data_IF_570178911761
#
_entry.id   IF_570178911761
#
_cell.length_a   1.000
_cell.length_b   1.000
_cell.length_c   1.000
_cell.angle_alpha   90.00
_cell.angle_beta   90.00
_cell.angle_gamma   90.00
#
_symmetry.space_group_name_H-M   'P 1'
#
loop_
_entity.id
_entity.type
_entity.pdbx_description
1 polymer ?
#
# COMPACT_ATOMS: atom_id res chain seq x y z
N UNK A 1 13.94 -13.27 11.92
CA UNK A 1 14.18 -11.91 12.65
C UNK A 1 13.37 -11.02 11.67
N UNK A 2 12.10 -11.05 11.79
CA UNK A 2 10.89 -9.56 11.48
C UNK A 2 11.28 -8.52 11.71
N UNK A 3 12.03 -7.43 10.46
CA UNK A 3 12.13 -6.40 10.62
C UNK A 3 10.99 -5.75 10.26
N UNK A 4 10.41 -5.59 11.53
CA UNK A 4 9.33 -4.33 11.58
C UNK A 4 9.57 -2.92 11.36
N UNK A 5 9.75 -2.71 10.01
CA UNK A 5 9.88 -1.50 9.44
C UNK A 5 8.36 -0.38 9.95
N UNK A 6 8.03 -0.64 10.95
CA UNK A 6 6.53 0.38 10.88
C UNK A 6 7.04 1.63 12.57
N UNK A 7 7.74 0.94 12.80
CA UNK A 7 8.17 1.75 14.09
C UNK A 7 8.66 3.27 14.18
N UNK A 8 8.81 3.81 12.58
CA UNK A 8 9.03 5.21 12.17
C UNK A 8 8.18 5.81 11.65
N UNK A 9 6.80 5.61 11.37
CA UNK A 9 5.78 6.00 10.97
C UNK A 9 6.01 7.23 9.32
N UNK A 10 6.90 6.84 8.95
CA UNK A 10 7.42 8.02 7.70
C UNK A 10 6.78 6.91 6.99
N UNK A 11 5.76 7.69 6.16
CA UNK A 11 5.29 7.45 4.44
C UNK A 11 6.16 7.27 3.61
N UNK A 12 6.17 5.83 2.20
CA UNK A 12 7.34 6.06 1.88
C UNK A 12 8.63 5.11 2.28
N UNK A 13 8.48 5.21 3.79
CA UNK A 13 10.48 4.42 4.12
C UNK A 13 10.49 2.70 3.76
N UNK A 14 9.14 2.02 3.71
CA UNK A 14 8.93 0.53 3.91
C UNK A 14 9.66 0.59 2.57
N UNK A 15 9.51 0.74 1.34
CA UNK A 15 9.91 0.43 0.16
C UNK A 15 11.72 0.28 0.00
N UNK A 16 12.13 1.64 -0.09
CA UNK A 16 13.24 1.74 -0.01
C UNK A 16 14.39 1.20 1.00
N UNK A 17 13.90 0.82 2.41
CA UNK A 17 14.38 -0.29 3.02
C UNK A 17 14.22 -1.52 2.66
N UNK A 18 13.40 -2.23 1.55
CA UNK A 18 12.95 -3.47 1.76
C UNK A 18 14.17 -3.55 0.43
N UNK A 19 14.25 -2.54 -0.38
CA UNK A 19 15.71 -2.87 -1.13
C UNK A 19 17.08 -2.74 -0.41
N UNK A 20 17.00 -1.98 0.08
CA UNK A 20 18.44 -2.35 1.39
C UNK A 20 18.49 -3.20 2.41
N UNK A 21 16.87 -3.93 2.74
CA UNK A 21 17.49 -5.26 3.23
C UNK A 21 17.97 -6.71 2.25
N UNK A 22 17.36 -6.37 0.95
CA UNK A 22 17.80 -7.07 -0.29
C UNK A 22 18.68 -7.42 -0.19
N UNK A 23 19.61 -6.14 -0.78
CA UNK A 23 21.15 -6.11 -0.95
C UNK A 23 21.83 -6.66 0.13
N UNK A 24 21.54 -6.60 1.18
CA UNK A 24 22.38 -6.56 2.68
C UNK A 24 22.46 -7.98 3.34
N UNK A 25 21.20 -8.75 2.66
CA UNK A 25 20.65 -10.33 2.88
C UNK A 25 20.32 -11.15 1.32
N UNK A 26 20.84 -11.10 0.26
CA UNK A 26 20.85 -11.56 -1.15
C UNK A 26 20.14 -12.84 -1.25
N UNK A 27 20.29 -13.91 -0.24
CA UNK A 27 19.97 -15.42 -0.27
C UNK A 27 18.64 -15.30 0.33
N UNK A 28 18.16 -14.30 1.41
CA UNK A 28 17.46 -14.57 1.88
C UNK A 28 15.80 -13.26 1.13
N UNK A 29 14.37 -14.21 1.66
CA UNK A 29 13.23 -13.81 0.91
C UNK A 29 12.88 -12.14 1.77
N UNK A 30 12.85 -11.56 0.60
CA UNK A 30 12.58 -10.30 1.62
C UNK A 30 11.11 -10.03 1.18
N UNK A 31 9.82 -9.26 1.95
CA UNK A 31 8.90 -8.88 1.84
C UNK A 31 8.77 -7.72 2.21
N UNK A 32 7.88 -6.78 1.29
CA UNK A 32 7.45 -5.45 1.79
C UNK A 32 6.03 -5.25 1.93
N UNK A 33 5.39 -4.70 3.07
CA UNK A 33 4.12 -4.37 2.95
C UNK A 33 4.05 -2.92 3.30
N UNK A 34 3.02 -2.30 2.13
CA UNK A 34 2.81 -1.38 1.55
C UNK A 34 1.65 -1.06 1.69
N UNK A 35 0.98 0.40 1.64
CA UNK A 35 -0.60 0.91 1.35
C UNK A 35 0.34 1.36 -0.44
N UNK A 36 -1.11 1.49 -0.91
CA UNK A 36 -1.00 2.86 -2.14
C UNK A 36 -0.45 3.66 -2.09
N UNK A 37 -1.02 4.60 -1.49
CA UNK A 37 -0.40 6.06 -1.23
C UNK A 37 0.89 5.83 -0.64
N UNK A 38 1.12 5.18 0.37
CA UNK A 38 2.84 4.73 0.95
C UNK A 38 3.75 4.81 -0.06
N UNK A 39 3.41 3.44 -0.75
CA UNK A 39 4.17 3.29 -2.16
C UNK A 39 4.67 4.07 -3.04
N UNK A 40 3.49 5.30 -3.59
CA UNK A 40 3.53 6.09 -4.51
C UNK A 40 4.82 7.08 -4.07
N UNK A 41 4.76 7.14 -2.67
CA UNK A 41 5.67 8.46 -2.28
C UNK A 41 7.28 7.97 -2.75
N UNK A 42 8.01 6.78 -3.03
CA UNK A 42 8.94 6.81 -3.57
C UNK A 42 8.81 5.83 -4.96
N UNK A 43 8.02 5.55 -5.46
CA UNK A 43 7.40 4.52 -7.13
C UNK A 43 8.68 5.02 -7.89
N UNK A 44 9.75 5.76 -7.78
CA UNK A 44 10.93 5.58 -9.00
C UNK A 44 11.99 4.58 -7.98
N UNK A 45 12.07 4.37 -6.99
CA UNK A 45 12.75 3.18 -6.21
C UNK A 45 12.77 2.02 -7.32
N UNK A 46 11.28 1.90 -7.99
CA UNK A 46 11.40 0.53 -8.64
C UNK A 46 12.83 0.60 -9.59
N UNK A 47 12.98 1.54 -10.66
CA UNK A 47 14.37 1.80 -10.97
C UNK A 47 15.57 1.27 -10.54
N UNK A 48 15.76 1.56 -9.09
CA UNK A 48 17.31 1.06 -8.32
C UNK A 48 16.78 -0.40 -8.16
N UNK A 49 15.54 -1.00 -8.03
CA UNK A 49 15.34 -2.06 -7.68
C UNK A 49 15.18 -2.84 -8.16
N UNK A 50 14.86 -3.00 -9.40
CA UNK A 50 15.01 -3.63 -11.17
C UNK A 50 16.68 -3.78 -11.40
N UNK A 51 17.77 -2.28 -11.39
CA UNK A 51 18.78 -2.42 -11.88
C UNK A 51 19.70 -2.82 -10.45
N UNK A 52 19.08 -3.31 -9.69
CA UNK A 52 20.15 -3.86 -8.51
C UNK A 52 19.59 -5.64 -8.34
N UNK A 53 18.86 -5.98 -9.77
CA UNK A 53 18.59 -6.96 -10.02
C UNK A 53 18.25 -7.54 -8.45
N UNK A 54 16.62 -6.84 -7.19
CA UNK A 54 16.48 -7.38 -6.16
C UNK A 54 15.03 -8.02 -6.41
N UNK A 55 15.30 -9.04 -6.20
CA UNK A 55 13.81 -10.24 -6.04
C UNK A 55 13.52 -9.54 -4.46
N UNK A 56 12.25 -8.71 -4.62
CA UNK A 56 11.64 -8.36 -3.49
C UNK A 56 10.31 -8.76 -3.83
N UNK A 57 9.26 -9.37 -2.75
CA UNK A 57 7.78 -9.33 -3.18
C UNK A 57 6.89 -7.82 -2.39
N UNK A 58 6.63 -7.04 -3.19
CA UNK A 58 5.90 -6.32 -2.72
C UNK A 58 4.54 -6.27 -2.31
N UNK A 59 3.96 -6.61 -1.19
CA UNK A 59 2.39 -6.85 -0.89
C UNK A 59 1.91 -5.26 -0.90
N UNK A 60 1.29 -4.76 -1.94
CA UNK A 60 0.76 -3.44 -2.22
C UNK A 60 -0.80 -3.21 -1.88
N UNK A 61 -0.87 -2.90 -0.64
CA UNK A 61 -2.61 -3.01 -0.42
C UNK A 61 -2.93 -2.01 -0.70
N UNK A 62 -3.92 -2.09 -1.82
CA UNK A 62 -4.93 -1.17 -2.35
C UNK A 62 -5.89 -0.95 -2.24
N UNK A 63 -6.38 0.54 -1.38
CA UNK A 63 -7.80 0.90 -0.87
C UNK A 63 -7.99 1.99 -1.94
N UNK A 64 -7.63 2.92 -2.32
CA UNK A 64 -7.63 4.07 -3.31
C UNK A 64 -7.51 5.26 -2.32
N UNK A 65 -7.34 4.53 -1.02
CA UNK A 65 -6.99 6.16 -0.14
C UNK A 65 -6.34 6.18 0.42
N UNK A 66 -6.07 7.58 1.32
CA UNK A 66 -4.94 7.69 2.19
C UNK A 66 -5.83 7.53 3.53
N UNK A 67 -5.52 6.33 3.65
CA UNK A 67 -6.70 4.86 4.68
C UNK A 67 -6.25 5.98 6.29
N UNK A 68 -5.50 5.73 6.70
CA UNK A 68 -5.05 6.32 7.94
C UNK A 68 -5.61 7.75 8.19
N UNK A 69 -5.56 8.50 7.21
CA UNK A 69 -5.96 10.19 7.10
C UNK A 69 -7.28 9.96 6.93
N UNK A 70 -8.30 8.88 5.66
CA UNK A 70 -9.71 9.18 5.94
C UNK A 70 -10.29 8.69 7.46
N UNK A 71 -9.23 7.53 7.92
CA UNK A 71 -9.69 7.19 9.04
C UNK A 71 -10.02 8.01 10.33
N UNK A 72 -8.97 9.39 10.58
CA UNK A 72 -9.03 10.05 11.25
C UNK A 72 -9.91 11.28 11.20
N UNK A 73 -10.51 11.42 9.76
CA UNK A 73 -11.91 12.40 9.42
C UNK A 73 -13.01 11.64 9.89
N UNK A 74 -13.36 10.50 9.97
CA UNK A 74 -14.29 9.29 9.81
C UNK A 74 -14.52 9.81 11.53
N UNK A 75 -13.25 9.07 12.35
CA UNK A 75 -13.33 9.01 13.82
C UNK A 75 -13.74 10.36 14.76
N UNK A 76 -12.80 11.33 13.78
CA UNK A 76 -12.43 12.94 15.08
C UNK A 76 -12.80 13.91 14.29
N UNK A 77 -13.31 13.77 13.04
CA UNK A 77 -13.70 15.55 12.41
C UNK A 77 -15.30 15.08 11.27
N UNK A 78 -16.36 14.29 12.13
CA UNK A 78 -17.65 14.28 11.38
C UNK A 78 -17.77 13.55 10.59
N UNK A 79 -16.68 12.68 9.86
CA UNK A 79 -16.48 12.07 8.35
C UNK A 79 -17.10 13.23 7.21
N UNK A 80 -15.91 13.93 7.62
CA UNK A 80 -15.92 15.68 6.98
C UNK A 80 -14.77 14.86 6.08
N UNK A 81 -14.69 13.79 4.67
CA UNK A 81 -13.48 13.97 3.64
C UNK A 81 -13.04 14.50 3.32
N UNK A 82 -11.85 14.97 3.08
CA UNK A 82 -10.81 15.87 2.26
C UNK A 82 -9.53 15.08 1.99
N UNK A 83 -8.77 15.31 0.47
CA UNK A 83 -7.64 15.08 -0.25
C UNK A 83 -7.38 13.94 0.41
N UNK A 84 -7.85 12.41 0.48
CA UNK A 84 -7.91 11.50 1.11
C UNK A 84 -8.02 10.30 -0.13
N UNK A 85 -8.83 11.13 -1.16
CA UNK A 85 -9.25 10.03 -2.17
C UNK A 85 -8.08 9.82 -2.96
N UNK A 86 -7.07 8.92 -3.76
CA UNK A 86 -6.18 9.00 -4.89
C UNK A 86 -7.07 8.32 -5.49
N UNK A 87 -8.36 8.53 -6.42
CA UNK A 87 -8.62 8.36 -7.27
C UNK A 87 -9.46 9.49 -7.93
N UNK A 88 -9.60 10.45 -6.86
CA UNK A 88 -10.40 12.11 -7.44
C UNK A 88 -9.60 12.62 -8.78
N UNK A 89 -10.94 13.15 -9.35
CA UNK A 89 -10.55 13.68 -10.14
C UNK A 89 -11.44 15.37 -9.95
N UNK A 90 -11.10 16.25 -11.06
CA UNK A 90 -11.82 17.62 -11.14
C UNK A 90 -13.09 17.43 -11.15
N UNK A 91 -13.76 16.49 -11.83
CA UNK A 91 -15.03 15.78 -12.25
C UNK A 91 -15.84 15.53 -11.25
N UNK A 92 -15.40 15.46 -10.03
CA UNK A 92 -15.50 14.48 -8.74
C UNK A 92 -16.95 15.40 -8.35
N UNK A 93 -17.53 15.28 -7.80
CA UNK A 93 -18.81 16.07 -7.23
C UNK A 93 -18.15 16.83 -5.74
N UNK A 94 -18.41 17.63 -5.18
CA UNK A 94 -17.87 18.64 -4.26
C UNK A 94 -18.57 17.39 -2.95
N UNK A 95 -18.11 17.59 -1.59
CA UNK A 95 -18.53 16.94 -0.62
C UNK A 95 -18.81 15.31 -0.91
N UNK A 96 -17.80 14.89 -1.98
CA UNK A 96 -18.08 13.04 -2.30
C UNK A 96 -17.84 12.63 -0.36
N UNK A 97 -18.78 11.27 0.13
CA UNK A 97 -19.00 10.58 1.64
C UNK A 97 -18.19 9.02 1.17
N UNK A 98 -17.76 8.88 -0.22
CA UNK A 98 -17.28 7.92 -0.65
C UNK A 98 -17.44 6.96 -2.00
N UNK A 99 -17.03 5.63 -2.06
CA UNK A 99 -16.91 5.56 -3.25
C UNK A 99 -18.51 4.88 -3.34
N UNK A 100 -18.30 4.84 -5.23
CA UNK A 100 -19.68 4.73 -6.07
C UNK A 100 -19.44 3.88 -7.19
N UNK A 101 -19.96 3.30 -8.04
CA UNK A 101 -19.87 2.72 -9.41
C UNK A 101 -19.21 3.92 -10.61
N UNK A 102 -19.63 5.44 -10.20
CA UNK A 102 -19.21 6.36 -11.12
C UNK A 102 -17.66 7.04 -10.65
N UNK A 103 -16.93 6.51 -10.13
CA UNK A 103 -15.75 6.52 -9.34
C UNK A 103 -14.65 6.35 -10.53
N UNK A 104 -13.46 7.55 -10.81
CA UNK A 104 -12.60 7.35 -11.85
C UNK A 104 -11.94 5.99 -11.74
N UNK A 105 -11.46 5.34 -12.60
CA UNK A 105 -9.83 4.69 -12.39
C UNK A 105 -9.36 5.24 -11.25
N UNK A 106 -8.03 4.28 -10.53
CA UNK A 106 -7.30 4.96 -10.02
C UNK A 106 -5.94 4.36 -11.13
N UNK A 107 -5.28 5.55 -10.58
CA UNK A 107 -4.02 5.77 -11.99
C UNK A 107 -2.91 5.90 -10.24
N UNK A 108 -1.92 5.50 -10.49
CA UNK A 108 -1.57 4.35 -11.74
C UNK A 108 -2.15 3.38 -11.47
N UNK A 109 -2.10 2.34 -12.83
CA UNK A 109 -1.93 0.74 -12.47
C UNK A 109 -0.57 0.37 -11.75
N UNK A 110 -0.37 -0.55 -10.97
CA UNK A 110 0.47 -0.81 -10.45
C UNK A 110 1.07 -2.24 -11.17
N UNK A 111 -0.07 -2.78 -11.54
CA UNK A 111 0.63 -4.04 -12.40
C UNK A 111 1.10 -3.36 -14.00
N UNK A 112 0.57 -2.50 -14.46
CA UNK A 112 1.19 -2.21 -15.38
C UNK A 112 2.71 -1.11 -15.22
N UNK A 113 2.52 -0.39 -14.20
CA UNK A 113 3.53 0.28 -13.57
C UNK A 113 4.98 -0.47 -13.19
N UNK A 114 4.59 -2.18 -12.74
CA UNK A 114 5.69 -3.03 -12.49
C UNK A 114 6.25 -3.64 -13.82
N UNK A 115 5.56 -3.32 -15.08
CA UNK A 115 5.95 -4.12 -16.21
C UNK A 115 6.78 -2.88 -16.89
N UNK A 116 6.66 -1.68 -16.42
CA UNK A 116 6.88 -0.69 -17.64
C UNK A 116 8.94 -0.30 -16.45
N UNK A 117 8.78 -1.13 -15.81
CA UNK A 117 10.01 -0.69 -14.78
C UNK A 117 10.74 -1.98 -15.50
N UNK A 118 10.13 -2.88 -15.83
CA UNK A 118 10.61 -4.42 -16.09
C UNK A 118 10.94 -5.54 -15.02
N UNK A 119 9.97 -4.86 -14.33
CA UNK A 119 9.52 -6.04 -13.03
C UNK A 119 7.97 -6.40 -13.63
N UNK A 120 7.50 -7.49 -12.24
CA UNK A 120 6.45 -8.57 -12.41
C UNK A 120 5.43 -7.63 -11.57
N UNK A 121 3.95 -7.77 -12.23
CA UNK A 121 3.16 -7.30 -11.55
C UNK A 121 1.70 -8.50 -11.52
N UNK A 122 1.16 -8.00 -10.51
CA UNK A 122 -0.26 -9.65 -10.16
C UNK A 122 -1.27 -8.80 -9.12
N UNK A 123 -2.26 -8.87 -9.86
CA UNK A 123 -3.34 -8.29 -9.42
C UNK A 123 -4.17 -9.64 -8.85
N UNK A 124 -4.60 -9.33 -7.43
CA UNK A 124 -5.21 -10.24 -6.40
C UNK A 124 -7.05 -9.48 -6.06
N UNK A 125 -7.49 -9.95 -6.73
CA UNK A 125 -9.38 -9.48 -6.32
C UNK A 125 -10.14 -10.51 -5.42
N UNK A 126 -9.44 -11.73 -5.00
CA UNK A 126 -9.99 -12.76 -4.12
C UNK A 126 -8.99 -13.24 -3.30
N UNK A 127 -9.81 -13.85 -2.32
CA UNK A 127 -8.92 -14.11 -1.19
C UNK A 127 -7.92 -15.83 -1.71
N UNK A 128 -8.78 -16.53 -2.75
CA UNK A 128 -8.61 -17.51 -3.39
C UNK A 128 -7.18 -17.81 -4.31
N UNK A 129 -6.79 -16.71 -4.76
CA UNK A 129 -6.06 -16.53 -5.28
C UNK A 129 -4.88 -15.87 -5.01
N UNK A 130 -4.57 -15.81 -3.19
CA UNK A 130 -3.79 -15.26 -2.30
C UNK A 130 -2.42 -15.96 -2.83
N UNK A 131 -2.87 -17.29 -2.84
CA UNK A 131 -1.46 -18.21 -2.31
C UNK A 131 -0.89 -18.82 -4.04
N UNK A 132 -1.22 -18.35 -4.90
CA UNK A 132 -1.14 -18.37 -6.68
C UNK A 132 -0.33 -17.30 -7.03
N UNK A 133 -0.39 -16.23 -6.16
CA UNK A 133 0.36 -15.04 -6.23
C UNK A 133 1.63 -15.05 -5.83
N UNK A 134 1.44 -15.26 -4.54
CA UNK A 134 2.57 -15.60 -3.70
C UNK A 134 3.84 -16.76 -4.56
N UNK A 135 3.14 -17.89 -5.16
CA UNK A 135 3.76 -18.82 -5.21
C UNK A 135 4.47 -18.31 -6.64
N UNK A 136 3.99 -17.49 -7.16
CA UNK A 136 4.31 -16.92 -8.78
C UNK A 136 5.62 -15.81 -8.28
N UNK A 137 5.00 -15.34 -7.57
CA UNK A 137 5.99 -13.66 -7.17
C UNK A 137 7.37 -14.70 -6.71
N UNK A 138 7.83 -16.24 -5.46
CA UNK A 138 8.64 -16.59 -5.52
C UNK A 138 9.52 -17.24 -6.17
N UNK A 139 9.24 -16.98 -7.67
CA UNK A 139 9.60 -17.91 -9.23
C UNK A 139 11.00 -16.39 -9.40
N UNK A 140 10.52 -14.99 -9.20
CA UNK A 140 11.25 -13.95 -9.77
C UNK A 140 12.22 -13.94 -8.56
N UNK A 141 13.17 -13.55 -8.26
CA UNK A 141 14.76 -13.60 -8.31
C UNK A 141 15.17 -12.37 -8.71
N UNK A 142 15.09 -12.16 -9.92
CA UNK A 142 16.09 -11.07 -10.52
C UNK A 142 15.40 -9.37 -10.52
N UNK A 143 14.24 -9.56 -10.14
CA UNK A 143 13.50 -8.43 -10.50
C UNK A 143 12.53 -8.38 -9.17
N UNK A 144 12.01 -6.96 -8.92
CA UNK A 144 10.76 -6.75 -7.91
C UNK A 144 9.25 -7.55 -8.25
N UNK A 145 8.48 -7.75 -7.64
CA UNK A 145 7.30 -8.48 -8.08
C UNK A 145 6.33 -7.56 -7.49
N UNK A 146 5.21 -7.06 -7.43
CA UNK A 146 4.18 -6.56 -7.45
C UNK A 146 3.26 -6.97 -7.35
N UNK A 147 2.37 -7.44 -5.47
CA UNK A 147 1.20 -8.31 -5.93
C UNK A 147 0.53 -7.37 -5.15
N UNK A 148 -0.58 -6.57 -6.17
CA UNK A 148 -1.33 -5.87 -5.68
C UNK A 148 -2.42 -6.28 -5.52
N UNK A 149 -3.37 -6.20 -4.09
CA UNK A 149 -4.16 -6.57 -3.54
C UNK A 149 -5.43 -5.34 -3.00
N UNK A 150 -6.56 -5.42 -4.31
CA UNK A 150 -7.27 -4.96 -3.49
C UNK A 150 -8.32 -5.17 -2.29
N UNK A 151 -8.09 -4.05 -1.62
CA UNK A 151 -8.83 -4.20 -0.14
C UNK A 151 -10.30 -3.36 -0.20
N UNK A 152 -10.92 -3.52 1.42
CA UNK A 152 -11.79 -2.62 1.27
C UNK A 152 -11.35 -1.78 1.59
N UNK A 153 -12.17 -0.23 1.20
CA UNK A 153 -11.67 1.53 1.29
C UNK A 153 -12.32 1.84 2.83
N UNK A 154 -12.88 1.14 3.14
CA UNK A 154 -13.47 1.99 4.36
C UNK A 154 -13.25 0.53 5.97
N UNK A 155 -11.99 -0.03 5.98
CA UNK A 155 -11.87 -0.53 6.91
C UNK A 155 -10.53 0.11 7.76
N UNK A 156 -11.80 0.06 9.25
CA UNK A 156 -10.47 0.98 10.23
C UNK A 156 -9.77 -0.05 10.78
N UNK A 157 -8.76 0.63 11.28
CA UNK A 157 -7.49 -0.14 11.70
C UNK A 157 -7.76 0.10 13.51
N UNK A 158 -7.95 -0.48 14.06
CA UNK A 158 -8.08 -0.81 15.34
C UNK A 158 -7.76 -1.60 16.14
N UNK A 159 -6.98 -0.88 17.43
CA UNK A 159 -7.35 -0.05 18.19
C UNK A 159 -7.36 1.09 17.97
N UNK A 160 -7.35 2.34 18.25
CA UNK A 160 -7.39 3.81 18.18
C UNK A 160 -7.39 4.08 19.20
N UNK A 161 -6.40 5.53 19.67
CA UNK A 161 -6.53 5.71 20.51
C UNK A 161 -6.72 7.73 19.65
N UNK A 162 -7.63 8.80 20.28
CA UNK A 162 -7.61 9.87 19.94
C UNK A 162 -6.20 10.78 20.70
N UNK A 163 -5.66 11.56 19.75
CA UNK A 163 -4.86 12.50 20.37
C UNK A 163 -4.60 13.16 21.33
N UNK A 164 -3.85 13.23 22.46
CA UNK A 164 -4.13 13.63 23.08
C UNK A 164 -5.40 13.23 24.86
N UNK A 165 -5.82 11.80 24.01
CA UNK A 165 -6.94 11.23 24.99
C UNK A 165 -5.66 10.29 25.66
N UNK A 166 -6.12 9.82 27.22
CA UNK A 166 -5.63 8.29 27.59
C UNK A 166 -5.69 7.08 26.85
N UNK A 167 -5.10 6.10 27.42
CA UNK A 167 -5.09 4.72 26.64
C UNK A 167 -6.29 4.34 27.41
N UNK A 168 -7.14 4.58 28.73
CA UNK A 168 -7.96 4.22 28.68
C UNK A 168 -9.18 4.50 27.93
N UNK A 169 -9.12 5.23 26.77
CA UNK A 169 -10.57 5.95 25.90
C UNK A 169 -9.86 5.63 24.90
N UNK A 170 -9.33 4.18 24.56
CA UNK A 170 -9.18 3.26 23.83
C UNK A 170 -10.74 3.00 22.97
N UNK A 171 -10.61 3.08 21.54
CA UNK A 171 -11.96 2.85 20.51
C UNK A 171 -11.44 1.56 20.19
N UNK A 172 -12.04 0.37 20.19
CA UNK A 172 -12.28 -0.81 20.21
C UNK A 172 -12.96 -1.24 18.40
N UNK A 173 -14.08 -0.57 18.74
CA UNK A 173 -14.91 -0.79 17.55
C UNK A 173 -15.28 0.15 16.99
#
# INVERSE_FOLDING_TARGET
SEMYIRDRGTMGFGFPAAIGAKIANPKKPVVCITGDGGFQMNIQEMATAVTQGTGITICLLNNNYLGMVRQMQELFYGKRYSATCLRRRPSCPGGCKGPNDQCPEYVPDFVKLAESYGAYGIRVEKEEDIDAAFAEAKKHTDAPTIIEFMIATDELVLPMVKSGNPMSEMILK
#
